data_IF_551620324859
#
_entry.id   IF_551620324859
#
_cell.length_a   1.000
_cell.length_b   1.000
_cell.length_c   1.000
_cell.angle_alpha   90.00
_cell.angle_beta   90.00
_cell.angle_gamma   90.00
#
_symmetry.space_group_name_H-M   'P 1'
#
loop_
_entity.id
_entity.type
_entity.pdbx_description
1 polymer ?
#
# COMPACT_ATOMS: atom_id res chain seq x y z
N UNK A 1 23.34 -37.82 1.76
CA UNK A 1 22.66 -37.19 0.29
C UNK A 1 22.11 -36.00 0.94
N UNK A 2 22.67 -34.98 0.10
CA UNK A 2 22.45 -33.38 0.09
C UNK A 2 21.26 -33.01 0.43
N UNK A 3 21.23 -32.30 1.34
CA UNK A 3 19.29 -31.66 1.72
C UNK A 3 19.54 -29.84 1.64
N UNK A 4 20.93 -29.47 1.92
CA UNK A 4 21.44 -27.85 2.34
C UNK A 4 21.29 -27.12 0.78
N UNK A 5 20.71 -26.98 -0.46
CA UNK A 5 20.73 -26.34 -1.50
C UNK A 5 19.95 -25.00 -1.51
N UNK A 6 18.67 -25.33 -0.81
CA UNK A 6 17.38 -24.90 -1.32
C UNK A 6 17.02 -23.66 0.05
N UNK A 7 17.73 -23.66 1.06
CA UNK A 7 17.37 -22.49 2.14
C UNK A 7 17.67 -20.90 1.70
N UNK A 8 18.54 -20.68 0.88
CA UNK A 8 18.99 -19.13 0.81
C UNK A 8 18.67 -18.45 -0.33
N UNK A 9 17.82 -18.94 -1.48
CA UNK A 9 16.80 -18.79 -2.16
C UNK A 9 15.50 -18.45 -1.71
N UNK A 10 15.11 -19.48 -0.77
CA UNK A 10 13.63 -19.47 0.30
C UNK A 10 13.62 -17.50 0.94
N UNK A 11 15.17 -17.94 1.63
CA UNK A 11 14.99 -16.35 2.80
C UNK A 11 14.97 -15.17 1.75
N UNK A 12 15.65 -14.97 0.75
CA UNK A 12 15.66 -13.94 -0.54
C UNK A 12 14.08 -13.85 -0.30
N UNK A 13 13.71 -14.56 -0.90
CA UNK A 13 11.93 -14.28 -1.01
C UNK A 13 11.44 -13.63 -0.56
N UNK A 14 11.08 -14.41 0.78
CA UNK A 14 10.46 -14.25 2.03
C UNK A 14 11.09 -12.72 2.69
N UNK A 15 12.11 -12.45 2.59
CA UNK A 15 12.40 -10.60 2.83
C UNK A 15 11.91 -10.09 1.93
N UNK A 16 11.66 -10.44 0.43
CA UNK A 16 11.27 -8.94 -0.90
C UNK A 16 9.45 -9.26 -0.19
N UNK A 17 9.18 -10.15 0.41
CA UNK A 17 7.71 -10.46 0.30
C UNK A 17 7.31 -9.18 1.61
N UNK A 18 8.10 -9.70 2.83
CA UNK A 18 8.07 -8.85 3.92
C UNK A 18 8.19 -7.41 3.55
N UNK A 19 9.45 -7.36 2.70
CA UNK A 19 9.97 -5.71 2.26
C UNK A 19 8.31 -4.93 1.55
N UNK A 20 8.02 -6.17 0.53
CA UNK A 20 6.65 -5.63 -0.08
C UNK A 20 5.54 -5.05 0.97
N UNK A 21 5.12 -6.36 1.70
CA UNK A 21 4.13 -5.55 2.64
C UNK A 21 4.10 -4.67 3.57
N UNK A 22 5.79 -4.34 4.09
CA UNK A 22 5.62 -3.33 4.97
C UNK A 22 5.65 -1.62 3.76
N UNK A 23 5.82 -2.47 2.62
CA UNK A 23 5.90 -0.82 2.00
C UNK A 23 4.36 -0.99 1.47
N UNK A 24 3.57 -1.99 1.48
CA UNK A 24 2.28 -1.68 1.50
C UNK A 24 1.65 -1.09 2.79
N UNK A 25 1.68 -1.67 3.83
CA UNK A 25 1.10 -0.60 4.69
C UNK A 25 1.56 0.69 4.77
N UNK A 26 2.57 0.77 4.78
CA UNK A 26 3.38 2.30 4.99
C UNK A 26 2.17 3.43 3.88
N UNK A 27 2.45 2.88 2.85
CA UNK A 27 1.91 3.39 1.46
C UNK A 27 -0.16 3.60 1.94
N UNK A 28 -0.43 2.50 2.19
CA UNK A 28 -1.78 2.53 3.19
C UNK A 28 -2.03 3.94 4.22
N UNK A 29 -1.16 3.62 5.32
CA UNK A 29 -1.14 4.53 6.40
C UNK A 29 -1.48 5.90 5.41
N UNK A 30 0.06 6.22 4.81
CA UNK A 30 -0.06 7.72 4.11
C UNK A 30 -1.28 8.00 3.27
N UNK A 31 -1.63 7.12 2.35
CA UNK A 31 -3.39 7.54 1.72
C UNK A 31 -4.21 7.94 3.36
N UNK A 32 -4.41 7.22 3.90
CA UNK A 32 -5.15 7.60 5.21
C UNK A 32 -4.98 8.90 5.58
N UNK A 33 -3.56 9.40 5.91
CA UNK A 33 -3.46 10.44 6.58
C UNK A 33 -3.83 11.89 5.41
N UNK A 34 -3.72 11.22 3.97
CA UNK A 34 -4.17 12.40 2.95
C UNK A 34 -5.64 12.42 2.70
N UNK A 35 -6.30 11.19 3.02
CA UNK A 35 -7.69 11.44 2.70
C UNK A 35 -8.30 12.50 4.32
N UNK A 36 -7.73 12.23 5.19
CA UNK A 36 -8.33 13.29 6.43
C UNK A 36 -7.86 14.75 6.07
N UNK A 37 -6.86 15.10 5.39
CA UNK A 37 -6.31 16.16 4.80
C UNK A 37 -7.40 16.71 3.65
N UNK A 38 -7.79 16.07 2.80
CA UNK A 38 -8.35 15.94 1.44
C UNK A 38 -10.06 16.36 1.93
N UNK A 39 -10.50 15.42 3.12
CA UNK A 39 -11.72 15.78 3.44
C UNK A 39 -12.22 17.35 4.35
N UNK A 40 -10.88 17.52 5.19
CA UNK A 40 -11.08 18.77 5.72
C UNK A 40 -11.04 20.09 4.55
N UNK A 41 -10.21 19.46 3.74
CA UNK A 41 -9.84 20.97 2.55
C UNK A 41 -11.52 20.50 2.17
N UNK A 42 -12.18 19.81 1.74
CA UNK A 42 -13.71 19.40 1.14
C UNK A 42 -14.73 20.68 1.21
N UNK A 43 -14.35 21.02 2.75
CA UNK A 43 -15.50 22.14 3.08
C UNK A 43 -15.50 23.49 2.08
N UNK A 44 -14.41 23.87 1.69
CA UNK A 44 -13.81 25.15 1.16
C UNK A 44 -13.20 24.91 -0.50
N UNK A 45 -13.22 23.24 -0.43
CA UNK A 45 -12.29 23.26 -2.06
C UNK A 45 -13.27 22.04 -2.72
N UNK A 46 -14.11 22.24 -2.87
CA UNK A 46 -15.00 21.14 -4.16
C UNK A 46 -14.04 20.13 -4.83
N UNK A 47 -13.01 20.87 -5.18
CA UNK A 47 -11.86 19.68 -5.89
C UNK A 47 -11.22 18.63 -4.93
N UNK A 48 -10.87 19.26 -3.60
CA UNK A 48 -10.70 18.13 -2.79
C UNK A 48 -11.23 17.00 -2.78
N UNK A 49 -12.71 17.51 -2.94
CA UNK A 49 -13.44 15.84 -2.52
C UNK A 49 -13.65 15.05 -3.93
N UNK A 50 -12.64 15.69 -4.95
CA UNK A 50 -12.26 14.74 -6.34
C UNK A 50 -11.22 13.56 -6.36
N UNK A 51 -9.88 14.86 -5.58
CA UNK A 51 -9.29 14.14 -5.13
C UNK A 51 -8.96 13.08 -4.20
N UNK A 52 -10.11 13.54 -2.87
CA UNK A 52 -10.69 12.60 -1.85
C UNK A 52 -10.84 10.66 -2.59
N UNK A 53 -11.68 11.14 -3.18
CA UNK A 53 -12.23 9.97 -4.04
C UNK A 53 -11.22 8.86 -4.43
N UNK A 54 -10.02 9.19 -5.38
CA UNK A 54 -9.07 9.23 -6.42
C UNK A 54 -7.93 8.40 -5.17
N UNK A 55 -7.85 8.93 -4.09
CA UNK A 55 -6.71 8.47 -2.58
C UNK A 55 -7.71 7.23 -2.24
N UNK A 56 -8.91 7.78 -2.01
CA UNK A 56 -9.78 6.42 -1.31
C UNK A 56 -9.65 4.90 -2.37
N UNK A 57 -9.74 5.40 -3.79
CA UNK A 57 -9.95 4.32 -4.64
C UNK A 57 -8.70 3.33 -4.98
N UNK A 58 -7.48 4.74 -4.39
CA UNK A 58 -5.76 3.89 -4.55
C UNK A 58 -5.73 3.21 -3.45
N UNK A 59 -6.18 3.40 -2.27
CA UNK A 59 -6.03 2.96 -0.70
C UNK A 59 -6.86 1.61 -0.67
N UNK A 60 -8.28 1.20 -1.55
CA UNK A 60 -8.86 0.19 -1.41
C UNK A 60 -8.23 -1.07 -2.25
N UNK A 61 -7.87 -0.39 -3.60
CA UNK A 61 -6.68 -1.45 -4.44
C UNK A 61 -5.66 -2.17 -3.31
N UNK A 62 -5.00 -1.18 -2.68
CA UNK A 62 -3.82 -1.70 -1.85
C UNK A 62 -4.38 -2.20 -0.61
N UNK A 63 -5.57 -2.37 -0.38
CA UNK A 63 -6.33 -3.38 0.71
C UNK A 63 -6.64 -4.73 0.09
N UNK A 64 -6.93 -4.81 -1.55
CA UNK A 64 -7.44 -5.81 -1.89
C UNK A 64 -6.23 -6.72 -2.70
N UNK A 65 -5.03 -6.47 -2.52
CA UNK A 65 -4.17 -6.92 -3.42
C UNK A 65 -4.20 -6.40 -4.46
N UNK A 66 -4.91 -5.80 -5.28
CA UNK A 66 -4.64 -5.62 -6.68
C UNK A 66 -3.58 -4.38 -7.15
N UNK A 67 -2.69 -3.81 -6.50
CA UNK A 67 -1.74 -3.01 -7.13
C UNK A 67 -0.69 -3.79 -7.17
N UNK A 68 -0.84 -5.11 -7.21
CA UNK A 68 0.10 -5.58 -8.16
C UNK A 68 0.37 -5.33 -9.63
N UNK A 69 1.35 -4.74 -9.65
CA UNK A 69 2.34 -4.57 -11.25
C UNK A 69 3.32 -5.10 -10.60
#
# INVERSE_FOLDING_TARGET
MLGEATDGASSAEELRQELHELMRRLRIEHLKARETELLARAAHDPAALADYRRVQAERRALLEGEDAV
#
